data_IF_607667887998
#
_entry.id   IF_607667887998
#
_cell.length_a   1.000
_cell.length_b   1.000
_cell.length_c   1.000
_cell.angle_alpha   90.00
_cell.angle_beta   90.00
_cell.angle_gamma   90.00
#
_symmetry.space_group_name_H-M   'P 1'
#
loop_
_entity.id
_entity.type
_entity.pdbx_description
1 polymer ?
#
# COMPACT_ATOMS: atom_id res chain seq x y z
N UNK A 1 3.40 -3.80 -8.92
CA UNK A 1 3.03 -4.21 -7.64
C UNK A 1 3.86 -5.16 -7.29
N UNK A 2 4.56 -4.89 -6.12
CA UNK A 2 5.76 -6.61 -5.24
C UNK A 2 4.75 -7.43 -5.55
N UNK A 3 5.40 -8.56 -5.68
CA UNK A 3 4.93 -9.66 -5.48
C UNK A 3 5.02 -10.40 -4.58
N UNK A 4 4.21 -11.65 -4.39
CA UNK A 4 3.73 -12.34 -3.00
C UNK A 4 5.23 -12.92 -2.64
N UNK A 5 6.05 -13.13 -3.79
CA UNK A 5 7.57 -13.79 -2.94
C UNK A 5 8.08 -12.38 -2.37
N UNK A 6 8.19 -11.58 -3.34
CA UNK A 6 8.71 -10.09 -2.35
C UNK A 6 8.17 -9.43 -1.04
N UNK A 7 6.80 -10.02 -0.80
CA UNK A 7 6.30 -9.73 0.38
C UNK A 7 6.64 -10.39 1.20
N UNK A 8 6.52 -11.89 1.63
CA UNK A 8 7.37 -13.60 1.93
C UNK A 8 8.16 -13.13 2.62
N UNK A 9 9.10 -12.50 1.53
CA UNK A 9 10.89 -12.30 2.25
C UNK A 9 10.95 -11.13 2.94
N UNK A 10 10.06 -10.25 2.83
CA UNK A 10 9.89 -9.34 4.13
C UNK A 10 9.50 -9.43 5.54
N UNK A 11 8.12 -10.72 5.43
CA UNK A 11 7.52 -11.53 6.37
C UNK A 11 8.65 -12.51 6.95
N UNK A 12 9.64 -12.85 6.76
CA UNK A 12 11.29 -13.72 6.94
C UNK A 12 11.77 -13.03 7.32
N UNK A 13 12.46 -11.84 6.75
CA UNK A 13 13.05 -10.67 7.22
C UNK A 13 12.83 -10.24 8.92
N UNK A 14 11.53 -10.07 8.96
CA UNK A 14 10.92 -9.80 10.64
C UNK A 14 11.34 -10.57 11.29
N UNK A 15 10.71 -11.98 10.92
CA UNK A 15 10.73 -13.10 11.99
C UNK A 15 12.23 -13.56 12.57
N UNK A 16 13.11 -12.91 11.39
CA UNK A 16 14.54 -13.56 11.68
C UNK A 16 15.11 -11.96 12.15
N UNK A 17 14.92 -10.97 12.18
CA UNK A 17 15.50 -9.85 12.93
C UNK A 17 15.63 -9.66 14.00
N UNK A 18 15.17 -10.50 14.99
CA UNK A 18 16.14 -10.47 16.39
C UNK A 18 17.33 -10.71 16.56
N UNK A 19 17.75 -11.81 15.71
CA UNK A 19 18.63 -12.61 15.61
C UNK A 19 19.84 -12.01 14.87
N UNK A 20 19.46 -11.18 13.70
CA UNK A 20 20.32 -10.43 12.90
C UNK A 20 21.12 -9.54 13.65
N UNK A 21 20.76 -8.57 13.41
CA UNK A 21 21.36 -7.33 14.36
C UNK A 21 19.71 -6.29 14.85
N UNK A 22 20.40 -5.43 15.43
CA UNK A 22 19.60 -3.97 16.04
C UNK A 22 18.63 -3.41 14.95
N UNK A 23 19.48 -3.08 13.65
CA UNK A 23 18.98 -2.41 12.37
C UNK A 23 18.28 -2.69 11.89
N UNK A 24 18.39 -4.08 11.90
CA UNK A 24 17.33 -5.33 11.04
C UNK A 24 16.34 -5.07 12.04
N UNK A 25 16.23 -5.29 12.91
CA UNK A 25 15.10 -4.85 14.07
C UNK A 25 14.47 -4.12 13.95
N UNK A 26 14.94 -2.75 13.84
CA UNK A 26 14.32 -1.45 13.92
C UNK A 26 13.39 -1.76 12.36
N UNK A 27 14.50 -1.37 11.27
CA UNK A 27 13.94 -1.22 9.93
C UNK A 27 12.36 -2.50 9.43
N UNK A 28 12.79 -3.30 9.62
CA UNK A 28 11.45 -4.64 9.34
C UNK A 28 10.53 -3.73 10.18
N UNK A 29 10.64 -3.84 11.52
CA UNK A 29 9.40 -3.18 12.36
C UNK A 29 8.63 -2.26 11.63
N UNK A 30 9.28 -1.11 11.19
CA UNK A 30 8.93 0.04 10.61
C UNK A 30 8.20 -0.45 9.57
N UNK A 31 8.79 -1.33 8.37
CA UNK A 31 8.16 -2.11 7.06
C UNK A 31 6.88 -2.91 7.63
N UNK A 32 7.01 -3.75 8.41
CA UNK A 32 5.83 -4.17 8.92
C UNK A 32 4.77 -3.52 9.71
N UNK A 33 4.55 -2.26 9.81
CA UNK A 33 3.59 -1.06 10.27
C UNK A 33 3.00 -0.26 9.29
N UNK A 34 3.80 -0.34 7.68
CA UNK A 34 3.86 -0.33 6.34
C UNK A 34 2.33 -1.58 5.85
N UNK A 35 2.96 -2.25 6.32
CA UNK A 35 2.69 -3.74 5.76
C UNK A 35 0.91 -4.26 6.53
N UNK A 36 0.39 -3.49 7.44
CA UNK A 36 -0.45 -3.74 8.13
C UNK A 36 -1.56 -2.49 8.46
N UNK A 37 -0.93 -0.96 8.11
CA UNK A 37 -1.55 0.05 7.88
C UNK A 37 -1.58 0.95 6.63
N UNK A 38 -2.29 1.32 5.90
CA UNK A 38 -1.82 1.95 4.62
C UNK A 38 -1.79 3.44 4.85
N UNK A 39 -0.22 3.48 4.61
CA UNK A 39 0.14 4.96 5.31
C UNK A 39 1.40 5.26 4.40
N UNK A 40 1.59 6.88 4.23
CA UNK A 40 2.57 7.33 3.56
C UNK A 40 4.05 6.90 4.81
N UNK A 41 4.98 6.48 4.04
CA UNK A 41 6.62 6.13 5.19
C UNK A 41 6.25 7.17 6.09
N UNK A 42 6.43 8.97 5.33
CA UNK A 42 6.08 10.02 6.65
C UNK A 42 5.14 10.02 7.56
N UNK A 43 4.19 9.29 7.32
CA UNK A 43 3.56 9.68 8.35
C UNK A 43 3.43 8.43 9.69
N UNK A 44 4.64 7.39 9.74
CA UNK A 44 5.15 6.65 10.74
C UNK A 44 5.82 7.63 11.52
N UNK A 45 6.27 8.35 11.07
CA UNK A 45 7.51 9.22 11.92
C UNK A 45 7.12 10.11 13.06
N UNK A 46 5.38 10.42 12.81
CA UNK A 46 4.56 11.07 13.86
C UNK A 46 4.10 9.73 14.87
N UNK A 47 3.98 8.73 14.73
CA UNK A 47 3.40 7.77 15.82
C UNK A 47 3.82 7.91 17.27
N UNK A 48 3.60 8.27 18.42
CA UNK A 48 3.98 7.93 19.43
C UNK A 48 4.21 6.58 19.90
N UNK A 49 4.88 6.42 21.01
CA UNK A 49 5.13 5.06 21.81
C UNK A 49 3.55 4.47 22.66
N UNK A 50 2.60 5.10 22.55
CA UNK A 50 0.99 4.68 23.19
C UNK A 50 0.19 4.61 22.13
N UNK A 51 0.63 4.16 20.49
CA UNK A 51 0.14 4.44 19.63
C UNK A 51 -0.89 3.19 19.31
N UNK A 52 -0.94 2.14 20.32
CA UNK A 52 -1.61 1.05 20.06
C UNK A 52 -3.47 1.20 21.19
N UNK A 53 -4.80 0.81 20.67
CA UNK A 53 -5.55 0.99 21.52
C UNK A 53 -6.80 -0.07 20.77
N UNK A 54 -7.00 -0.42 21.90
CA UNK A 54 -8.09 -1.68 21.92
C UNK A 54 -9.16 -1.27 22.34
N UNK A 55 -10.10 -1.95 21.70
CA UNK A 55 -11.72 -1.24 21.62
C UNK A 55 -12.44 -2.67 21.17
N UNK A 56 -13.37 -2.78 21.91
CA UNK A 56 -14.32 -4.23 21.74
C UNK A 56 -14.99 -3.84 20.62
N UNK A 57 -15.32 -4.26 19.48
CA UNK A 57 -16.43 -4.72 18.49
C UNK A 57 -17.94 -5.02 18.41
N UNK A 58 -18.62 -4.85 18.03
CA UNK A 58 -20.18 -4.98 18.30
C UNK A 58 -20.85 -6.27 18.63
N UNK A 59 -19.81 -7.53 18.58
CA UNK A 59 -19.71 -8.38 19.24
C UNK A 59 -18.89 -8.58 20.10
N UNK A 60 -18.35 -7.73 21.41
CA UNK A 60 -17.44 -8.27 22.11
C UNK A 60 -16.16 -8.62 22.23
N UNK A 61 -16.08 -8.75 20.69
CA UNK A 61 -14.59 -9.31 20.90
C UNK A 61 -13.28 -8.05 20.58
N UNK A 62 -11.80 -8.10 20.99
CA UNK A 62 -11.01 -7.10 21.63
C UNK A 62 -10.41 -7.11 19.63
N UNK A 63 -10.45 -5.55 19.42
CA UNK A 63 -9.91 -5.21 18.32
C UNK A 63 -8.75 -4.17 18.51
N UNK A 64 -7.75 -4.82 17.62
CA UNK A 64 -6.62 -3.37 17.76
C UNK A 64 -6.71 -2.44 17.20
N UNK A 65 -6.58 -1.67 17.32
CA UNK A 65 -6.10 -0.07 16.38
C UNK A 65 -4.91 0.81 16.82
N UNK A 66 -4.32 1.35 15.31
CA UNK A 66 -3.29 2.07 15.78
C UNK A 66 -4.03 3.66 15.44
N UNK A 67 -3.82 4.07 16.65
CA UNK A 67 -4.15 5.38 16.70
C UNK A 67 -3.27 6.69 15.56
N UNK A 68 -4.32 6.99 14.32
CA UNK A 68 -3.44 7.65 13.43
C UNK A 68 -3.15 8.81 13.43
N UNK A 69 -2.24 9.43 12.88
CA UNK A 69 -2.46 10.99 12.08
C UNK A 69 -2.12 10.82 10.97
N UNK A 70 -3.07 11.41 9.44
CA UNK A 70 -2.79 11.66 8.49
C UNK A 70 -2.11 12.99 7.85
N UNK A 71 -1.18 12.99 7.44
CA UNK A 71 -0.80 13.60 6.72
C UNK A 71 -1.25 15.03 5.70
N UNK A 72 -2.35 14.21 5.38
CA UNK A 72 -3.34 15.07 4.14
C UNK A 72 -4.40 15.49 4.93
N UNK A 73 -4.91 16.49 5.42
CA UNK A 73 -5.92 17.09 6.22
C UNK A 73 -7.33 15.52 6.15
N UNK A 74 -7.06 14.49 6.52
CA UNK A 74 -7.29 13.12 6.99
C UNK A 74 -7.89 13.30 8.49
N UNK A 75 -8.99 13.00 9.20
CA UNK A 75 -9.62 12.91 10.37
C UNK A 75 -8.61 12.06 10.97
N UNK A 76 -7.73 12.63 12.57
CA UNK A 76 -7.19 11.57 13.10
C UNK A 76 -8.72 10.44 13.35
N UNK A 77 -7.62 9.21 13.94
CA UNK A 77 -8.89 7.91 13.60
C UNK A 77 -7.98 7.14 14.37
N UNK A 78 -8.70 6.17 14.57
CA UNK A 78 -8.01 4.70 14.52
C UNK A 78 -8.02 4.06 13.20
N UNK A 79 -6.91 3.38 13.07
CA UNK A 79 -6.51 2.16 12.26
C UNK A 79 -6.90 0.68 12.02
N UNK A 80 -7.83 0.32 12.11
CA UNK A 80 -8.20 -0.83 12.34
C UNK A 80 -6.75 -1.98 11.80
N UNK A 81 -6.67 -2.84 12.65
CA UNK A 81 -5.57 -3.96 12.55
C UNK A 81 -6.46 -5.32 12.08
N UNK A 82 -6.30 -6.00 11.24
CA UNK A 82 -6.97 -7.24 10.85
C UNK A 82 -6.44 -8.66 12.13
N UNK A 83 -7.56 -9.28 12.26
CA UNK A 83 -7.10 -9.62 13.72
C UNK A 83 -5.82 -10.89 13.52
N UNK A 84 -6.05 -11.39 12.49
CA UNK A 84 -4.53 -11.86 12.14
C UNK A 84 -3.16 -11.48 12.24
N UNK A 85 -2.83 -9.94 12.11
CA UNK A 85 -1.86 -9.42 11.81
C UNK A 85 -1.47 -8.37 13.52
N UNK A 86 -2.70 -8.81 14.17
CA UNK A 86 -2.59 -8.05 15.26
C UNK A 86 -1.17 -7.84 16.09
N UNK A 87 -0.73 -9.14 16.26
CA UNK A 87 0.31 -9.95 17.11
C UNK A 87 1.65 -9.41 16.58
N UNK A 88 1.66 -8.88 15.10
CA UNK A 88 2.87 -8.76 14.10
C UNK A 88 2.86 -7.05 14.96
N UNK A 89 1.80 -6.42 14.57
CA UNK A 89 1.54 -4.96 15.28
C UNK A 89 2.28 -4.97 16.60
N UNK A 90 1.97 -5.41 17.75
CA UNK A 90 2.22 -5.55 19.01
C UNK A 90 3.76 -5.78 19.00
N UNK A 91 3.96 -6.23 18.44
CA UNK A 91 5.74 -7.04 18.48
C UNK A 91 6.20 -6.08 17.67
N UNK A 92 6.29 -5.28 16.60
CA UNK A 92 6.87 -4.61 15.62
C UNK A 92 7.00 -2.99 16.41
N UNK A 93 5.98 -2.42 17.28
CA UNK A 93 5.91 -1.39 18.05
C UNK A 93 6.58 -1.60 19.82
N UNK A 94 6.62 -2.51 19.87
CA UNK A 94 7.67 -3.80 20.80
C UNK A 94 9.34 -2.66 20.83
N UNK A 95 9.50 -3.98 19.92
CA UNK A 95 11.07 -3.36 18.99
C UNK A 95 11.18 -1.74 18.76
N UNK A 96 10.39 -1.99 18.45
CA UNK A 96 11.12 0.33 18.40
C UNK A 96 10.50 1.00 19.61
N UNK A 97 9.79 0.31 20.64
CA UNK A 97 9.37 0.80 21.56
C UNK A 97 10.94 0.35 22.33
N UNK A 98 11.59 -0.56 22.62
CA UNK A 98 12.85 -0.90 22.86
C UNK A 98 13.68 -0.44 22.56
N UNK A 99 14.45 0.06 21.51
CA UNK A 99 15.13 0.73 20.57
C UNK A 99 15.26 2.42 21.10
N UNK A 100 14.51 2.81 21.23
CA UNK A 100 14.37 4.12 20.92
C UNK A 100 14.50 4.83 22.81
N UNK A 101 14.49 4.10 23.81
CA UNK A 101 14.30 4.46 25.28
C UNK A 101 15.53 5.26 25.32
N UNK A 102 16.41 5.74 25.13
CA UNK A 102 17.73 6.33 25.10
C UNK A 102 17.62 7.62 24.42
N UNK A 103 17.35 7.82 23.47
CA UNK A 103 16.88 9.08 22.35
C UNK A 103 15.52 9.68 23.28
N UNK A 104 14.79 9.28 23.79
CA UNK A 104 13.85 9.73 23.85
C UNK A 104 13.61 10.45 25.63
N UNK A 105 14.94 9.50 26.16
CA UNK A 105 15.29 10.48 27.18
C UNK A 105 15.83 11.97 27.47
N UNK A 106 16.97 11.45 26.36
CA UNK A 106 17.71 12.57 25.86
C UNK A 106 16.57 13.65 24.99
N UNK A 107 15.83 13.81 24.57
CA UNK A 107 15.19 14.40 24.26
C UNK A 107 14.01 15.06 25.11
N UNK A 108 14.00 14.63 25.62
CA UNK A 108 12.52 14.45 27.67
C UNK A 108 13.10 15.57 27.83
N UNK A 109 14.53 15.07 28.52
CA UNK A 109 15.55 16.37 29.00
C UNK A 109 15.57 17.47 28.29
N UNK A 110 16.12 17.48 27.26
CA UNK A 110 15.97 18.84 26.11
C UNK A 110 14.70 19.78 26.14
N UNK A 111 13.86 19.15 26.23
CA UNK A 111 12.30 19.87 26.42
C UNK A 111 12.05 20.18 27.89
N UNK A 112 12.71 19.88 28.61
CA UNK A 112 12.82 20.24 30.42
C UNK A 112 14.01 21.04 30.39
N UNK A 113 15.23 20.88 30.02
CA UNK A 113 16.68 21.74 30.29
C UNK A 113 16.76 22.31 29.02
N UNK A 114 16.27 23.72 28.46
CA UNK A 114 16.81 23.76 27.05
C UNK A 114 18.33 24.57 27.43
N UNK A 115 19.34 23.98 26.69
CA UNK A 115 20.50 24.27 26.42
C UNK A 115 21.42 23.68 27.24
N UNK A 116 20.67 22.68 27.82
CA UNK A 116 21.66 21.90 29.04
C UNK A 116 22.00 20.91 28.48
N UNK A 117 23.58 20.34 28.45
CA UNK A 117 23.76 19.01 28.25
C UNK A 117 23.51 18.02 29.12
N UNK A 118 23.29 17.04 28.87
CA UNK A 118 23.00 15.86 29.49
C UNK A 118 24.40 15.01 29.66
N UNK A 119 25.07 15.41 31.36
CA UNK A 119 26.07 14.70 31.37
C UNK A 119 26.03 13.18 31.61
N UNK A 120 24.96 12.63 32.28
CA UNK A 120 24.88 10.90 32.29
C UNK A 120 23.20 11.00 32.51
N UNK A 121 23.03 9.74 32.75
CA UNK A 121 21.33 9.68 32.53
C UNK A 121 20.74 9.07 33.39
N UNK A 122 21.61 9.95 34.15
CA UNK A 122 21.59 9.87 35.97
C UNK A 122 21.78 10.39 36.84
N UNK A 123 21.81 11.72 36.40
CA UNK A 123 22.50 13.29 37.22
C UNK A 123 20.74 14.25 37.42
N UNK A 124 20.54 14.41 38.53
CA UNK A 124 19.32 15.61 38.66
C UNK A 124 20.14 16.62 39.39
N UNK A 125 20.03 17.51 38.69
CA UNK A 125 20.28 19.16 38.71
C UNK A 125 22.03 19.36 38.05
N UNK A 126 22.22 20.17 37.15
CA UNK A 126 23.15 20.51 36.65
C UNK A 126 23.47 21.55 37.79
N UNK A 127 25.09 21.49 38.43
CA UNK A 127 25.25 22.39 39.37
C UNK A 127 26.26 23.35 38.06
N UNK A 128 25.54 25.13 39.02
CA UNK A 128 26.37 25.88 38.27
C UNK A 128 27.64 25.96 37.47
N UNK A 129 28.41 26.11 38.64
CA UNK A 129 29.97 25.66 38.65
C UNK A 129 30.75 24.48 38.01
N UNK A 130 29.78 23.47 37.91
CA UNK A 130 30.36 22.50 36.68
C UNK A 130 30.26 22.97 35.26
N UNK A 131 29.07 23.77 35.09
CA UNK A 131 28.75 23.55 33.61
C UNK A 131 29.78 25.35 33.18
N UNK A 132 30.24 26.13 34.00
CA UNK A 132 30.80 27.05 33.78
C UNK A 132 32.55 26.72 33.65
N UNK A 133 32.75 25.60 33.77
CA UNK A 133 34.34 25.01 33.48
C UNK A 133 34.64 24.61 32.27
N UNK A 134 35.87 25.40 32.21
CA UNK A 134 36.45 25.05 30.31
C UNK A 134 36.74 23.77 30.46
N UNK A 135 36.52 23.11 29.14
CA UNK A 135 36.73 22.10 28.79
C UNK A 135 38.32 21.71 28.09
N UNK A 136 39.05 20.69 28.40
CA UNK A 136 40.10 20.64 27.63
C UNK A 136 39.79 19.63 26.07
N UNK A 137 40.62 19.84 24.95
CA UNK A 137 40.26 18.70 23.90
C UNK A 137 39.78 18.06 24.07
N UNK A 138 40.20 16.79 25.18
CA UNK A 138 39.94 15.53 25.16
C UNK A 138 38.71 15.66 25.94
N UNK A 139 38.10 16.10 26.88
CA UNK A 139 36.79 16.60 27.19
C UNK A 139 35.62 17.30 26.39
N UNK A 140 36.28 17.87 25.22
CA UNK A 140 35.36 18.43 24.00
C UNK A 140 34.89 17.45 23.67
N UNK A 141 36.06 16.60 23.23
CA UNK A 141 35.91 15.16 22.17
C UNK A 141 35.40 13.71 22.45
N UNK A 142 35.16 14.43 24.46
CA UNK A 142 34.08 13.05 25.03
C UNK A 142 32.73 13.57 25.14
N UNK A 143 32.56 14.48 25.06
CA UNK A 143 31.27 15.11 25.58
C UNK A 143 30.73 15.61 24.07
N UNK A 144 31.13 15.57 22.94
CA UNK A 144 30.24 15.58 22.03
C UNK A 144 30.89 14.34 20.97
N UNK A 145 31.04 13.28 21.95
CA UNK A 145 30.92 11.76 21.19
C UNK A 145 31.91 11.66 20.47
N UNK A 146 32.75 12.65 19.88
CA UNK A 146 33.28 13.07 18.59
C UNK A 146 34.90 12.17 18.66
N UNK A 147 35.66 11.29 17.35
CA UNK A 147 37.12 11.52 17.44
C UNK A 147 37.83 12.63 17.64
N UNK A 148 38.82 12.43 18.16
CA UNK A 148 40.02 13.57 18.66
C UNK A 148 40.74 14.08 17.25
N UNK A 149 40.59 13.22 16.37
CA UNK A 149 40.83 13.69 15.31
C UNK A 149 39.74 14.76 14.45
N UNK A 150 39.00 14.79 14.77
CA UNK A 150 37.83 15.55 14.54
C UNK A 150 37.81 16.52 14.92
N UNK A 151 38.65 17.57 15.77
CA UNK A 151 38.81 18.55 16.39
C UNK A 151 39.74 19.29 15.58
N UNK A 152 39.78 19.13 14.32
CA UNK A 152 40.80 19.47 13.37
C UNK A 152 39.68 19.91 11.89
N UNK A 153 38.05 20.00 12.32
CA UNK A 153 37.66 19.92 11.45
C UNK A 153 36.86 21.79 11.23
N UNK A 154 36.36 22.17 10.27
CA UNK A 154 35.91 23.59 10.03
C UNK A 154 35.02 23.87 11.15
N UNK A 155 33.58 22.62 11.33
CA UNK A 155 32.96 22.96 12.31
C UNK A 155 33.09 23.34 13.70
N UNK A 156 34.47 22.51 14.00
CA UNK A 156 35.03 22.80 15.31
C UNK A 156 35.30 23.87 15.01
N UNK A 157 36.75 24.11 14.53
CA UNK A 157 37.48 25.34 14.45
C UNK A 157 36.04 26.59 14.88
N UNK A 158 35.06 26.95 13.56
CA UNK A 158 34.16 27.64 14.25
C UNK A 158 33.71 27.71 15.32
N UNK A 159 33.51 26.62 15.98
CA UNK A 159 32.66 26.37 17.25
C UNK A 159 33.69 26.99 18.28
N UNK A 160 34.86 26.87 18.07
CA UNK A 160 36.19 27.49 19.27
C UNK A 160 35.94 28.85 19.14
N UNK A 161 36.41 29.54 18.12
CA UNK A 161 36.28 30.87 17.32
C UNK A 161 35.01 31.64 18.03
N UNK A 162 33.58 31.00 17.75
CA UNK A 162 32.53 31.85 18.40
C UNK A 162 32.89 31.94 19.35
N UNK A 163 33.43 31.43 20.38
CA UNK A 163 33.10 30.98 21.75
C UNK A 163 34.71 31.64 22.13
N UNK A 164 35.00 32.57 21.95
CA UNK A 164 36.55 32.97 22.20
C UNK A 164 38.02 32.21 23.00
N UNK A 165 37.81 30.94 22.15
CA UNK A 165 38.47 29.75 22.63
C UNK A 165 38.24 29.06 23.70
N UNK A 166 37.31 29.63 24.57
CA UNK A 166 36.54 28.97 25.57
C UNK A 166 35.34 28.03 25.69
N UNK A 167 35.47 26.57 25.79
CA UNK A 167 34.34 25.82 25.33
C UNK A 167 33.99 25.49 26.85
N UNK A 168 33.27 25.28 27.19
CA UNK A 168 32.66 24.63 28.39
C UNK A 168 30.99 23.43 28.54
N UNK A 169 31.13 22.91 29.42
CA UNK A 169 29.91 22.23 28.92
C UNK A 169 28.60 23.26 29.07
N UNK A 170 28.27 24.41 29.13
CA UNK A 170 27.29 25.12 28.91
C UNK A 170 27.19 25.25 27.37
N UNK A 171 28.49 25.93 26.61
CA UNK A 171 28.96 25.82 24.86
C UNK A 171 28.40 24.84 24.37
N UNK A 172 28.56 23.46 24.67
CA UNK A 172 28.56 22.60 24.20
C UNK A 172 26.76 21.98 24.15
N UNK A 173 26.37 22.03 25.55
CA UNK A 173 24.88 21.95 25.47
C UNK A 173 24.04 23.15 24.71
N UNK A 174 24.35 24.15 24.49
CA UNK A 174 24.18 25.50 23.84
C UNK A 174 24.01 24.62 22.04
N UNK A 175 25.24 24.21 21.53
CA UNK A 175 25.67 24.00 20.19
C UNK A 175 24.74 22.46 20.03
N UNK A 176 25.42 21.58 20.83
CA UNK A 176 23.99 20.19 20.75
C UNK A 176 22.67 20.61 20.82
N UNK A 177 22.13 21.33 22.02
CA UNK A 177 20.48 21.53 21.79
C UNK A 177 20.47 22.35 20.78
N UNK A 178 20.84 23.01 19.84
CA UNK A 178 20.32 23.52 18.73
C UNK A 178 20.61 22.58 17.65
N UNK A 179 21.66 21.89 17.28
CA UNK A 179 22.07 20.58 16.22
C UNK A 179 20.92 19.81 16.40
N UNK A 180 20.70 19.31 17.31
CA UNK A 180 19.17 18.72 17.47
C UNK A 180 18.04 18.72 16.91
N UNK A 181 17.28 19.79 18.37
CA UNK A 181 16.14 20.75 17.83
C UNK A 181 16.09 21.15 16.88
N UNK A 182 17.02 21.77 15.61
CA UNK A 182 17.02 22.31 14.45
C UNK A 182 16.27 20.76 13.18
N UNK A 183 16.92 19.84 14.05
CA UNK A 183 15.95 18.91 12.96
C UNK A 183 14.11 18.78 13.04
N UNK A 184 13.33 19.65 14.01
CA UNK A 184 12.16 19.39 13.85
C UNK A 184 11.79 20.89 13.92
N UNK A 185 11.30 20.76 12.76
CA UNK A 185 10.65 22.64 12.78
C UNK A 185 9.29 23.07 14.04
N UNK A 186 8.59 21.74 14.53
CA UNK A 186 7.62 22.10 15.45
C UNK A 186 8.17 22.29 16.96
N UNK A 187 9.62 22.20 17.03
CA UNK A 187 9.71 21.67 18.57
C UNK A 187 9.04 22.51 19.32
N UNK A 188 8.87 21.69 20.99
CA UNK A 188 9.31 20.16 20.89
C UNK A 188 8.32 19.24 20.28
N UNK A 189 7.34 19.39 19.80
CA UNK A 189 6.65 18.38 18.62
C UNK A 189 7.30 17.87 17.26
N UNK A 190 7.19 16.85 17.12
CA UNK A 190 7.32 16.26 15.46
C UNK A 190 6.42 16.73 14.90
N UNK A 191 5.05 16.90 14.90
CA UNK A 191 4.23 17.43 13.89
C UNK A 191 3.55 19.05 14.15
N UNK A 192 2.89 19.56 13.03
CA UNK A 192 2.75 21.18 13.11
C UNK A 192 1.83 21.01 14.07
N UNK A 193 0.34 19.85 13.98
CA UNK A 193 -0.54 19.67 15.10
C UNK A 193 -0.41 19.75 16.35
N UNK A 194 1.40 19.68 16.86
CA UNK A 194 1.12 19.54 18.30
C UNK A 194 0.72 18.03 19.00
N UNK A 195 0.97 16.81 18.36
CA UNK A 195 -0.37 16.13 19.05
C UNK A 195 0.93 15.07 19.60
N UNK A 196 2.17 14.85 18.81
CA UNK A 196 3.38 14.43 19.48
C UNK A 196 4.44 14.71 19.87
N UNK A 197 4.94 14.83 21.22
CA UNK A 197 6.57 15.32 22.14
C UNK A 197 7.36 14.37 20.87
N UNK A 198 8.74 15.31 20.66
CA UNK A 198 9.79 14.31 20.04
C UNK A 198 10.07 13.16 21.28
N UNK A 199 10.20 13.50 22.44
CA UNK A 199 10.15 12.60 23.78
C UNK A 199 9.24 11.44 23.70
N UNK A 200 7.82 11.07 22.94
CA UNK A 200 7.08 10.32 22.77
C UNK A 200 7.15 9.55 21.49
N UNK A 201 7.65 9.92 20.57
CA UNK A 201 7.97 9.27 18.92
C UNK A 201 8.58 7.52 19.15
N UNK A 202 7.84 6.96 18.43
CA UNK A 202 8.00 5.55 18.76
C UNK A 202 9.06 5.77 17.80
N UNK A 203 9.57 6.15 16.78
CA UNK A 203 10.73 5.75 15.90
C UNK A 203 11.84 6.50 15.93
N UNK A 204 12.02 6.76 17.32
CA UNK A 204 13.03 7.80 17.19
C UNK A 204 14.33 6.86 18.36
N UNK A 205 15.52 7.14 17.47
CA UNK A 205 16.88 6.77 17.78
C UNK A 205 18.16 7.76 18.47
N UNK A 206 18.99 7.57 18.38
CA UNK A 206 20.32 8.22 18.37
C UNK A 206 21.09 7.93 16.92
N UNK A 207 21.99 9.44 16.79
CA UNK A 207 22.82 9.33 15.67
C UNK A 207 23.85 8.50 16.01
N UNK A 208 24.14 7.44 14.68
CA UNK A 208 25.13 6.68 14.81
C UNK A 208 24.01 4.82 15.81
N UNK A 209 22.61 5.10 15.65
CA UNK A 209 22.69 4.14 16.49
C UNK A 209 22.59 2.60 15.96
N UNK A 210 22.79 2.58 14.22
CA UNK A 210 22.83 1.93 13.61
C UNK A 210 23.91 1.81 12.79
N UNK A 211 25.14 2.38 12.98
CA UNK A 211 26.50 2.51 12.46
C UNK A 211 27.14 1.69 12.57
N UNK A 212 27.53 1.08 11.86
CA UNK A 212 28.95 -0.50 12.01
C UNK A 212 29.96 0.45 12.47
N UNK A 213 30.78 1.51 12.13
CA UNK A 213 32.30 2.45 12.28
C UNK A 213 32.10 3.15 13.79
N UNK A 214 30.74 3.55 13.80
CA UNK A 214 30.42 4.55 14.56
C UNK A 214 29.63 4.08 16.24
N UNK A 215 30.14 4.96 17.47
CA UNK A 215 29.22 4.73 18.37
C UNK A 215 28.18 5.85 18.68
N UNK A 216 27.24 5.08 18.93
CA UNK A 216 25.81 5.89 18.76
C UNK A 216 25.96 7.42 20.02
N UNK A 217 25.68 8.35 19.46
CA UNK A 217 25.78 9.62 19.96
C UNK A 217 24.98 9.57 21.20
N UNK A 218 25.56 10.10 22.52
CA UNK A 218 24.71 10.23 23.65
C UNK A 218 23.59 11.19 23.84
N UNK A 219 24.05 12.09 23.67
CA UNK A 219 23.00 13.34 23.21
C UNK A 219 22.48 13.62 22.23
N UNK A 220 22.19 12.58 21.63
CA UNK A 220 21.39 12.58 20.39
C UNK A 220 20.13 11.95 19.71
N UNK A 221 19.09 12.51 19.29
CA UNK A 221 18.15 12.15 18.96
C UNK A 221 17.69 12.69 17.41
N UNK A 222 17.09 11.55 16.87
CA UNK A 222 16.76 11.49 15.52
C UNK A 222 15.46 10.92 15.16
N UNK A 223 15.04 11.33 13.81
CA UNK A 223 13.88 10.41 13.28
C UNK A 223 14.66 9.82 11.81
N UNK A 224 14.21 8.57 11.54
CA UNK A 224 14.15 8.45 10.21
C UNK A 224 14.03 8.78 8.83
N UNK A 225 14.52 9.33 7.68
CA UNK A 225 14.30 9.78 6.44
C UNK A 225 13.68 8.75 5.89
N UNK A 226 12.79 9.17 4.91
CA UNK A 226 12.19 8.36 3.94
C UNK A 226 13.14 7.19 3.07
N UNK A 227 14.55 8.38 2.64
CA UNK A 227 15.50 7.60 2.30
C UNK A 227 16.07 6.57 3.00
N UNK A 228 16.29 6.54 3.99
CA UNK A 228 17.23 5.84 5.19
C UNK A 228 16.23 4.22 5.14
N UNK A 229 15.06 4.80 5.32
CA UNK A 229 14.02 3.60 5.73
C UNK A 229 14.30 2.90 3.69
N UNK A 230 14.25 3.48 2.72
CA UNK A 230 13.96 3.17 1.57
C UNK A 230 15.36 2.09 0.93
N UNK A 231 16.25 2.66 1.81
CA UNK A 231 17.75 2.25 1.32
C UNK A 231 18.14 1.08 1.93
N UNK A 232 17.58 0.88 3.03
CA UNK A 232 17.26 -0.63 3.80
C UNK A 232 16.39 -1.84 2.65
N UNK A 233 15.71 -1.64 2.01
CA UNK A 233 14.69 -2.00 1.29
C UNK A 233 15.16 -1.61 -0.36
N UNK A 234 15.70 -0.90 -0.88
CA UNK A 234 15.64 -1.41 -2.18
C UNK A 234 17.46 -1.50 -2.60
N UNK A 235 17.72 -2.39 -2.67
CA UNK A 235 18.98 -3.25 -3.54
C UNK A 235 19.24 -2.33 -4.93
N UNK A 236 20.72 -1.56 -4.52
CA UNK A 236 21.22 -0.60 -5.46
C UNK A 236 22.77 -1.37 -5.81
N UNK A 237 22.80 -1.64 -7.24
CA UNK A 237 24.52 -1.78 -7.93
C UNK A 237 25.25 -0.51 -6.99
N UNK A 238 25.29 0.21 -7.06
CA UNK A 238 25.67 1.44 -6.85
C UNK A 238 26.10 1.89 -5.10
N UNK A 239 25.12 1.32 -4.43
CA UNK A 239 25.27 1.44 -2.85
C UNK A 239 24.47 0.02 -2.31
N UNK A 240 25.30 -1.34 -2.77
CA UNK A 240 24.69 -2.39 -2.34
C UNK A 240 24.62 -2.71 -0.65
N UNK A 241 26.20 -2.45 0.03
CA UNK A 241 25.71 -2.47 1.61
C UNK A 241 24.53 -1.95 2.53
N UNK A 242 23.89 -1.20 1.96
CA UNK A 242 22.57 -0.26 2.22
C UNK A 242 21.94 -1.23 3.04
N UNK A 243 21.10 -2.20 1.55
CA UNK A 243 20.41 -3.07 1.51
C UNK A 243 20.39 -4.18 2.80
N UNK A 244 19.21 -4.56 3.19
CA UNK A 244 19.29 -5.38 4.04
C UNK A 244 19.52 -6.90 3.50
N UNK A 245 18.74 -6.93 2.16
CA UNK A 245 18.54 -8.21 1.56
C UNK A 245 20.22 -8.59 1.17
N UNK A 246 20.98 -7.47 0.95
CA UNK A 246 21.99 -8.00 0.53
C UNK A 246 23.38 -8.10 2.39
N UNK A 247 22.92 -7.34 3.06
CA UNK A 247 23.57 -7.97 4.33
C UNK A 247 23.28 -8.84 5.20
N UNK A 248 21.90 -9.85 4.62
CA UNK A 248 21.53 -11.21 4.89
C UNK A 248 21.86 -11.88 3.91
N UNK A 249 22.22 -11.85 2.74
CA UNK A 249 22.23 -12.65 1.97
C UNK A 249 20.35 -13.21 1.46
N UNK A 250 19.78 -12.20 1.72
CA UNK A 250 17.85 -12.67 1.89
C UNK A 250 17.74 -12.22 -0.07
N UNK A 251 17.67 -13.26 -0.93
CA UNK A 251 17.20 -12.75 -2.18
C UNK A 251 16.03 -13.33 -2.89
N UNK A 252 15.52 -13.66 -4.06
CA UNK A 252 13.88 -14.18 -4.44
C UNK A 252 14.87 -15.63 -4.35
N UNK A 253 13.81 -16.34 -5.29
CA UNK A 253 14.28 -18.19 -5.82
C UNK A 253 14.53 -17.93 -6.75
N UNK A 254 15.46 -16.93 -7.61
CA UNK A 254 16.38 -16.87 -8.44
C UNK A 254 17.12 -16.46 -8.47
N UNK A 255 17.58 -15.92 -6.91
CA UNK A 255 18.87 -15.68 -5.95
C UNK A 255 19.24 -13.84 -6.20
N UNK A 256 18.04 -13.24 -6.94
CA UNK A 256 18.21 -11.70 -7.22
C UNK A 256 18.05 -11.14 -5.75
N UNK A 257 18.43 -9.59 -5.71
CA UNK A 257 17.92 -8.36 -4.22
C UNK A 257 16.69 -8.06 -4.99
N UNK A 258 16.33 -7.59 -3.89
CA UNK A 258 14.85 -7.45 -4.03
C UNK A 258 14.68 -5.67 -4.21
N UNK A 259 13.97 -4.61 -4.87
CA UNK A 259 13.48 -3.18 -4.79
C UNK A 259 12.36 -3.03 -4.34
N UNK A 260 12.18 -2.90 -2.98
CA UNK A 260 10.65 -3.10 -2.42
C UNK A 260 10.98 -1.31 -1.38
N UNK A 261 10.15 -0.17 -2.38
CA UNK A 261 9.98 1.38 -1.78
C UNK A 261 8.83 0.96 -0.50
N UNK A 262 9.24 1.90 0.35
CA UNK A 262 8.36 1.86 1.29
C UNK A 262 7.04 2.38 1.07
N UNK A 263 5.99 2.80 0.15
CA UNK A 263 5.32 3.36 -1.06
C UNK A 263 4.46 1.68 -1.50
N UNK A 264 5.60 0.72 -1.64
CA UNK A 264 4.93 -0.61 -2.58
C UNK A 264 3.99 -0.93 -1.69
N UNK A 265 4.29 -1.27 0.04
CA UNK A 265 3.85 -1.70 0.74
C UNK A 265 2.08 -0.62 0.93
N UNK A 266 1.88 0.58 0.67
CA UNK A 266 0.04 1.25 0.49
C UNK A 266 -0.40 0.57 -0.92
N UNK A 267 0.17 0.63 -1.63
CA UNK A 267 -0.10 -0.06 -3.07
C UNK A 267 -0.88 -1.60 -3.20
N UNK A 268 0.48 -2.02 -2.32
CA UNK A 268 -0.56 -3.96 -2.05
C UNK A 268 -1.13 -4.19 -1.18
N UNK A 269 -1.24 -3.15 -0.35
CA UNK A 269 -1.88 -3.29 0.53
C UNK A 269 -4.01 -2.86 0.17
N UNK A 270 -3.58 -2.03 -0.36
CA UNK A 270 -4.66 -1.10 -1.10
C UNK A 270 -5.34 -2.11 -2.10
N UNK A 271 -4.40 -2.85 -2.77
CA UNK A 271 -4.66 -3.83 -3.93
C UNK A 271 -5.37 -5.15 -3.43
N UNK A 272 -4.93 -5.55 -2.65
CA UNK A 272 -5.35 -6.89 -1.60
C UNK A 272 -6.61 -6.64 -0.97
N UNK A 273 -7.13 -4.92 -0.05
CA UNK A 273 -7.95 -4.81 0.26
C UNK A 273 -9.30 -5.03 -0.73
N UNK A 274 -9.18 -4.89 -2.10
CA UNK A 274 -9.65 -4.26 -2.92
C UNK A 274 -10.28 -5.79 -3.81
N UNK A 275 -9.23 -6.54 -3.73
CA UNK A 275 -9.44 -8.08 -4.20
C UNK A 275 -9.99 -8.90 -3.18
N UNK A 276 -10.06 -8.52 -1.98
CA UNK A 276 -10.91 -8.98 -1.29
C UNK A 276 -12.35 -8.29 -0.72
N UNK A 277 -12.96 -7.59 -1.56
CA UNK A 277 -13.98 -7.07 -1.74
C UNK A 277 -14.61 -5.87 -0.74
N UNK A 278 -13.31 -5.19 -0.19
CA UNK A 278 -13.35 -4.01 0.83
C UNK A 278 -14.07 -2.62 -0.07
N UNK A 279 -15.27 -2.37 0.50
CA UNK A 279 -15.93 -0.87 -0.28
C UNK A 279 -14.60 0.08 -0.87
N UNK A 280 -14.78 1.11 -1.61
CA UNK A 280 -14.01 2.30 -1.73
C UNK A 280 -13.69 3.20 -0.71
N UNK A 281 -15.44 3.78 -0.08
CA UNK A 281 -15.08 4.75 1.03
C UNK A 281 -14.23 3.81 2.31
N UNK A 282 -14.65 3.08 2.83
CA UNK A 282 -14.01 2.24 3.46
C UNK A 282 -12.33 2.32 3.54
N UNK A 283 -12.11 1.53 1.99
CA UNK A 283 -10.79 1.84 1.57
C UNK A 283 -9.96 3.24 1.82
N UNK A 284 -10.97 4.56 1.55
CA UNK A 284 -10.36 5.59 1.23
C UNK A 284 -10.18 5.70 2.68
N UNK A 285 -11.43 5.39 3.27
CA UNK A 285 -11.00 5.80 4.99
C UNK A 285 -9.56 5.47 6.27
N UNK A 286 -9.77 4.04 5.51
CA UNK A 286 -8.67 3.00 6.02
C UNK A 286 -7.23 3.64 5.50
N UNK A 287 -7.16 4.08 4.40
CA UNK A 287 -5.94 4.60 4.09
C UNK A 287 -5.75 6.15 3.79
N UNK A 288 -6.58 6.90 4.98
CA UNK A 288 -6.17 8.22 5.14
C UNK A 288 -6.28 9.33 3.73
N UNK A 289 -7.29 9.03 2.82
CA UNK A 289 -7.51 9.32 1.52
C UNK A 289 -8.91 10.78 1.90
N UNK A 290 -7.96 11.69 0.98
CA UNK A 290 -9.16 13.03 1.16
C UNK A 290 -10.47 12.74 0.14
N UNK A 291 -10.24 12.33 -1.34
CA UNK A 291 -11.24 11.67 -1.80
C UNK A 291 -10.89 10.23 -2.35
N UNK A 292 -12.26 9.55 -2.34
CA UNK A 292 -12.53 8.03 -2.82
C UNK A 292 -11.83 7.84 -4.16
N UNK A 293 -11.98 9.14 -4.86
CA UNK A 293 -11.07 9.01 -6.27
C UNK A 293 -9.43 8.69 -6.24
N UNK A 294 -9.03 8.88 -4.86
CA UNK A 294 -7.21 8.74 -4.75
C UNK A 294 -7.28 7.23 -4.35
N UNK A 295 -8.11 6.71 -5.05
CA UNK A 295 -7.79 5.20 -4.49
C UNK A 295 -7.18 4.55 -5.98
N UNK A 296 -8.04 5.09 -6.80
CA UNK A 296 -7.32 4.55 -8.83
C UNK A 296 -5.51 4.56 -8.49
N UNK A 297 -5.35 5.66 -8.02
CA UNK A 297 -3.60 5.52 -8.38
C UNK A 297 -2.91 4.42 -7.09
N UNK A 298 -3.78 3.68 -6.92
CA UNK A 298 -3.19 2.81 -6.13
C UNK A 298 -3.81 1.01 -6.54
N UNK A 299 -5.10 0.83 -6.81
CA UNK A 299 -5.09 -0.02 -7.90
C UNK A 299 -4.84 -0.66 -8.84
N UNK A 300 -4.15 -1.98 -8.24
CA UNK A 300 -3.31 -2.87 -9.67
C UNK A 300 -4.09 -3.35 -10.17
N UNK A 301 -4.97 -3.76 -10.12
CA UNK A 301 -5.97 -4.63 -10.89
C UNK A 301 -6.15 -4.28 -11.99
N UNK A 302 -6.16 -5.42 -12.78
CA UNK A 302 -6.51 -5.53 -14.50
C UNK A 302 -8.02 -5.08 -14.50
N UNK A 303 -7.81 -4.47 -15.89
CA UNK A 303 -9.48 -3.90 -15.88
C UNK A 303 -10.16 -5.30 -16.70
N UNK A 304 -9.45 -6.57 -16.75
CA UNK A 304 -10.56 -7.81 -16.72
C UNK A 304 -10.60 -7.75 -15.25
N UNK A 305 -9.80 -8.23 -14.48
CA UNK A 305 -10.04 -8.59 -13.29
C UNK A 305 -11.33 -7.32 -12.44
N UNK A 306 -11.37 -5.90 -12.78
CA UNK A 306 -12.44 -5.71 -12.67
C UNK A 306 -13.61 -5.82 -13.30
N UNK A 307 -13.68 -5.96 -14.52
CA UNK A 307 -14.74 -6.10 -15.03
C UNK A 307 -15.54 -7.77 -15.07
N UNK A 308 -14.47 -8.69 -14.35
CA UNK A 308 -14.82 -9.88 -14.14
C UNK A 308 -15.71 -10.27 -12.28
N UNK A 309 -15.17 -8.79 -11.20
CA UNK A 309 -15.01 -8.59 -10.46
C UNK A 309 -17.10 -8.09 -10.49
N UNK A 310 -17.27 -7.53 -11.18
CA UNK A 310 -18.61 -6.82 -11.93
C UNK A 310 -19.45 -7.63 -12.51
N UNK A 311 -19.19 -8.63 -13.23
CA UNK A 311 -19.85 -10.06 -13.79
C UNK A 311 -20.55 -10.60 -12.54
N UNK A 312 -19.14 -11.33 -11.56
CA UNK A 312 -19.69 -12.14 -10.80
C UNK A 312 -20.58 -11.03 -9.97
N UNK A 313 -20.60 -10.28 -9.57
CA UNK A 313 -22.02 -9.54 -8.42
C UNK A 313 -23.27 -9.40 -9.80
N UNK A 314 -23.36 -9.04 -11.07
CA UNK A 314 -24.36 -9.00 -12.09
C UNK A 314 -24.75 -10.46 -12.26
N UNK A 315 -24.08 -11.40 -12.84
CA UNK A 315 -24.61 -12.23 -13.20
C UNK A 315 -24.02 -13.73 -12.37
N UNK A 316 -24.99 -14.54 -12.06
CA UNK A 316 -24.70 -15.72 -11.80
C UNK A 316 -24.29 -16.68 -11.95
N UNK A 317 -23.16 -17.15 -11.71
CA UNK A 317 -22.05 -18.45 -12.06
C UNK A 317 -23.10 -19.19 -12.77
N UNK A 318 -24.22 -19.94 -12.41
CA UNK A 318 -24.86 -20.74 -13.65
C UNK A 318 -26.31 -20.57 -14.47
N UNK A 319 -25.98 -18.93 -15.02
CA UNK A 319 -26.91 -18.69 -16.05
C UNK A 319 -26.84 -19.58 -17.07
N UNK A 320 -28.54 -19.68 -17.15
CA UNK A 320 -28.55 -20.42 -19.00
C UNK A 320 -28.61 -19.32 -20.09
N UNK A 321 -28.37 -20.03 -20.81
CA UNK A 321 -28.56 -18.92 -22.18
C UNK A 321 -30.10 -18.47 -22.18
N UNK A 322 -30.78 -18.91 -21.94
CA UNK A 322 -32.44 -18.63 -21.84
C UNK A 322 -32.41 -17.07 -20.96
N UNK A 323 -32.06 -17.56 -19.76
CA UNK A 323 -31.87 -16.41 -18.75
C UNK A 323 -30.69 -15.07 -19.12
N UNK A 324 -29.81 -15.91 -20.41
CA UNK A 324 -29.02 -14.11 -20.40
C UNK A 324 -29.90 -13.64 -21.64
N UNK A 325 -30.62 -14.17 -22.57
CA UNK A 325 -31.72 -13.77 -23.46
C UNK A 325 -32.35 -13.01 -22.72
N UNK A 326 -33.25 -13.36 -21.90
CA UNK A 326 -34.04 -12.38 -20.80
C UNK A 326 -33.67 -11.03 -20.11
N UNK A 327 -32.48 -11.79 -19.56
CA UNK A 327 -32.24 -10.59 -18.59
C UNK A 327 -31.36 -9.57 -20.16
N UNK A 328 -31.20 -9.69 -21.60
CA UNK A 328 -30.73 -9.01 -22.53
C UNK A 328 -29.15 -8.92 -21.81
N UNK A 329 -28.85 -9.76 -21.71
CA UNK A 329 -26.79 -9.77 -21.43
C UNK A 329 -26.62 -10.66 -23.10
N UNK A 330 -25.32 -10.11 -23.10
CA UNK A 330 -24.53 -10.94 -24.24
C UNK A 330 -24.51 -12.30 -24.42
N UNK A 331 -24.74 -12.83 -25.41
CA UNK A 331 -24.36 -14.32 -25.91
C UNK A 331 -23.12 -14.46 -26.29
N UNK A 332 -21.82 -15.37 -25.61
CA UNK A 332 -20.86 -15.36 -26.49
C UNK A 332 -21.09 -16.69 -27.54
N UNK A 333 -20.06 -17.07 -27.86
CA UNK A 333 -20.00 -18.02 -28.52
C UNK A 333 -19.36 -19.03 -27.73
N UNK A 334 -18.61 -19.09 -26.65
CA UNK A 334 -18.41 -20.36 -26.17
C UNK A 334 -19.45 -20.68 -25.48
N UNK A 335 -20.66 -19.85 -25.15
CA UNK A 335 -22.21 -20.22 -24.44
C UNK A 335 -22.45 -20.64 -25.36
N UNK A 336 -22.74 -21.06 -26.60
CA UNK A 336 -22.96 -21.91 -27.87
C UNK A 336 -21.84 -23.50 -28.08
N UNK A 337 -20.95 -23.74 -27.15
CA UNK A 337 -20.04 -24.19 -27.36
C UNK A 337 -18.43 -24.09 -28.59
N UNK A 338 -18.52 -22.68 -28.78
CA UNK A 338 -17.62 -22.72 -29.70
C UNK A 338 -16.27 -22.18 -29.57
N UNK A 339 -15.04 -22.68 -29.88
CA UNK A 339 -13.81 -21.62 -29.38
C UNK A 339 -13.11 -20.57 -30.24
N UNK A 340 -14.04 -19.44 -30.24
CA UNK A 340 -14.13 -18.32 -31.16
C UNK A 340 -14.76 -16.92 -29.81
N UNK A 341 -13.59 -15.86 -29.85
CA UNK A 341 -14.02 -14.62 -29.52
C UNK A 341 -15.08 -14.17 -30.19
N UNK A 342 -16.24 -13.71 -29.22
CA UNK A 342 -17.13 -12.63 -30.07
C UNK A 342 -18.66 -13.29 -29.11
N UNK A 343 -19.37 -12.54 -29.77
CA UNK A 343 -21.19 -12.42 -29.43
C UNK A 343 -21.53 -12.84 -30.58
N UNK A 344 -23.03 -14.04 -30.11
CA UNK A 344 -23.71 -14.00 -31.40
C UNK A 344 -24.96 -13.51 -30.84
N UNK A 345 -25.73 -13.34 -32.58
CA UNK A 345 -26.63 -12.92 -32.84
C UNK A 345 -28.24 -13.15 -32.09
N UNK A 346 -29.12 -12.77 -31.08
CA UNK A 346 -30.14 -13.27 -30.63
C UNK A 346 -31.07 -13.13 -31.91
N UNK A 347 -31.57 -13.68 -32.91
CA UNK A 347 -32.68 -13.46 -33.39
C UNK A 347 -34.33 -13.54 -33.16
N UNK A 348 -35.54 -13.60 -33.51
CA UNK A 348 -36.89 -13.99 -33.04
C UNK A 348 -36.67 -15.52 -33.07
N UNK A 349 -35.91 -15.95 -33.33
CA UNK A 349 -36.34 -17.69 -33.58
C UNK A 349 -35.10 -18.40 -33.53
N UNK A 350 -34.10 -18.02 -32.83
CA UNK A 350 -32.96 -18.36 -32.14
C UNK A 350 -31.63 -17.94 -32.09
N UNK A 351 -30.61 -18.31 -32.29
CA UNK A 351 -29.34 -17.81 -32.32
C UNK A 351 -28.87 -17.72 -33.65
N UNK A 352 -27.96 -16.70 -34.10
CA UNK A 352 -27.56 -17.00 -34.94
C UNK A 352 -26.00 -16.61 -34.90
N UNK A 353 -25.17 -17.68 -35.51
CA UNK A 353 -23.90 -18.09 -35.17
C UNK A 353 -22.62 -17.42 -36.00
N UNK A 354 -23.73 -17.18 -37.16
CA UNK A 354 -23.12 -16.04 -38.29
C UNK A 354 -21.80 -15.10 -37.82
N UNK A 355 -20.60 -15.31 -38.23
CA UNK A 355 -19.16 -14.26 -38.18
C UNK A 355 -19.46 -13.27 -38.56
N UNK A 356 -20.12 -11.94 -37.96
CA UNK A 356 -20.54 -10.71 -38.19
C UNK A 356 -19.29 -9.62 -38.87
N UNK A 357 -18.56 -9.59 -38.08
CA UNK A 357 -17.28 -9.53 -38.17
C UNK A 357 -16.82 -9.74 -39.19
N UNK A 358 -16.30 -10.99 -39.30
CA UNK A 358 -15.59 -11.08 -40.97
C UNK A 358 -16.56 -10.81 -42.38
N UNK A 359 -17.73 -11.17 -42.39
CA UNK A 359 -18.39 -11.12 -42.92
C UNK A 359 -19.83 -10.15 -43.24
N UNK A 360 -20.74 -9.83 -44.02
CA UNK A 360 -22.23 -9.67 -43.95
C UNK A 360 -22.90 -11.25 -44.20
N UNK A 361 -24.06 -10.83 -43.79
CA UNK A 361 -24.99 -12.16 -43.85
C UNK A 361 -25.08 -12.72 -45.44
N UNK A 362 -25.49 -13.53 -46.04
CA UNK A 362 -25.60 -13.81 -47.44
C UNK A 362 -26.82 -14.19 -47.64
N UNK A 363 -28.14 -14.86 -46.62
CA UNK A 363 -28.98 -14.80 -46.32
C UNK A 363 -30.02 -14.13 -46.17
N UNK A 364 -29.59 -12.92 -45.85
CA UNK A 364 -30.63 -11.31 -45.71
C UNK A 364 -31.79 -11.45 -44.96
N UNK A 365 -31.82 -12.37 -44.11
CA UNK A 365 -32.74 -12.57 -42.91
C UNK A 365 -33.95 -13.75 -43.15
N UNK A 366 -33.52 -14.77 -44.02
CA UNK A 366 -33.81 -15.90 -44.24
C UNK A 366 -33.27 -16.95 -43.35
N UNK A 367 -33.78 -16.80 -42.05
CA UNK A 367 -33.14 -17.91 -41.00
C UNK A 367 -33.64 -18.95 -41.11
N UNK A 368 -34.78 -19.06 -41.21
CA UNK A 368 -35.50 -20.61 -41.19
C UNK A 368 -34.37 -21.48 -42.01
N UNK A 369 -34.52 -21.26 -43.14
CA UNK A 369 -33.19 -22.44 -44.11
C UNK A 369 -31.50 -21.97 -43.65
N UNK A 370 -31.20 -21.11 -42.45
CA UNK A 370 -29.83 -20.93 -42.56
C UNK A 370 -29.55 -21.88 -41.82
N UNK A 371 -28.15 -22.41 -42.20
CA UNK A 371 -27.50 -23.61 -41.33
C UNK A 371 -26.83 -23.02 -40.00
N UNK A 372 -26.76 -21.58 -39.89
CA UNK A 372 -26.18 -21.29 -39.09
C UNK A 372 -26.90 -20.42 -37.75
N UNK A 373 -28.25 -20.87 -37.74
CA UNK A 373 -29.33 -20.76 -36.96
C UNK A 373 -29.37 -21.78 -36.28
N UNK A 374 -29.11 -21.55 -34.61
CA UNK A 374 -28.88 -22.68 -33.40
C UNK A 374 -30.68 -22.32 -32.92
N UNK A 375 -31.50 -23.20 -33.19
CA UNK A 375 -32.64 -22.99 -32.05
C UNK A 375 -32.64 -23.35 -30.62
N UNK A 376 -33.06 -22.43 -29.87
CA UNK A 376 -32.97 -22.72 -28.01
C UNK A 376 -34.47 -23.34 -27.53
N UNK A 377 -34.09 -24.45 -27.12
CA UNK A 377 -35.24 -24.94 -26.87
C UNK A 377 -36.13 -24.05 -25.50
N UNK A 378 -37.27 -23.57 -25.40
CA UNK A 378 -38.03 -22.63 -24.70
C UNK A 378 -37.76 -20.85 -24.74
N UNK A 379 -37.23 -21.12 -26.00
CA UNK A 379 -37.21 -19.57 -26.38
C UNK A 379 -38.83 -19.05 -26.55
N UNK A 380 -39.00 -18.17 -25.57
CA UNK A 380 -40.21 -17.56 -25.86
C UNK A 380 -40.97 -17.04 -27.12
N UNK A 381 -41.96 -17.06 -27.84
CA UNK A 381 -42.87 -16.63 -29.18
C UNK A 381 -42.00 -17.36 -30.41
N UNK A 382 -40.73 -17.93 -30.24
CA UNK A 382 -40.17 -18.71 -31.10
C UNK A 382 -40.87 -19.79 -32.44
N UNK A 383 -41.74 -20.44 -31.59
CA UNK A 383 -42.24 -21.70 -31.88
C UNK A 383 -44.09 -20.78 -32.73
N UNK A 384 -44.19 -19.57 -31.56
CA UNK A 384 -45.29 -19.49 -32.48
C UNK A 384 -45.13 -18.31 -33.87
N UNK A 385 -43.73 -17.74 -33.57
CA UNK A 385 -43.43 -17.15 -34.66
C UNK A 385 -43.35 -18.19 -35.89
N UNK A 386 -42.75 -19.04 -35.47
CA UNK A 386 -42.36 -20.36 -37.10
C UNK A 386 -43.94 -21.11 -37.39
N UNK A 387 -44.78 -21.01 -37.06
CA UNK A 387 -46.02 -21.52 -36.57
C UNK A 387 -46.76 -20.28 -38.16
N UNK A 388 -46.23 -19.36 -37.68
CA UNK A 388 -47.22 -18.02 -38.27
C UNK A 388 -46.36 -17.96 -39.71
N UNK A 389 -44.82 -17.59 -39.98
CA UNK A 389 -44.38 -18.10 -41.31
C UNK A 389 -44.33 -19.56 -42.02
N UNK A 390 -44.67 -20.17 -41.17
CA UNK A 390 -45.13 -21.71 -42.20
C UNK A 390 -46.73 -21.71 -42.34
N UNK A 391 -47.71 -21.18 -42.04
CA UNK A 391 -48.98 -20.48 -42.55
C UNK A 391 -48.57 -19.27 -43.54
N UNK A 392 -47.21 -18.92 -43.72
CA UNK A 392 -47.48 -17.18 -44.96
C UNK A 392 -46.89 -18.11 -45.76
N UNK A 393 -45.98 -19.27 -45.87
CA UNK A 393 -45.00 -20.14 -46.89
C UNK A 393 -46.30 -21.28 -47.49
N UNK A 394 -47.21 -21.41 -46.62
CA UNK A 394 -48.05 -22.49 -47.11
C UNK A 394 -49.20 -21.85 -48.33
N UNK A 395 -49.26 -20.48 -47.85
CA UNK A 395 -50.40 -19.54 -48.45
C UNK A 395 -49.87 -19.18 -49.62
N UNK A 396 -48.48 -18.68 -50.07
CA UNK A 396 -47.69 -18.86 -51.24
C UNK A 396 -47.98 -19.62 -51.95
N UNK A 397 -47.50 -20.35 -51.76
CA UNK A 397 -47.06 -21.98 -52.11
C UNK A 397 -48.66 -22.69 -52.81
N UNK A 398 -49.60 -22.29 -52.54
CA UNK A 398 -50.72 -22.85 -53.00
C UNK A 398 -50.86 -21.70 -53.92
N UNK A 399 -50.99 -20.19 -53.50
CA UNK A 399 -51.06 -19.51 -54.72
C UNK A 399 -50.52 -19.39 -56.17
N UNK A 400 -49.08 -20.00 -55.93
CA UNK A 400 -48.15 -20.15 -56.69
C UNK A 400 -48.56 -21.69 -58.30
N UNK A 401 -49.05 -22.53 -57.06
CA UNK A 401 -50.32 -23.50 -57.80
C UNK A 401 -50.67 -22.94 -58.70
N UNK A 402 -52.05 -22.50 -57.83
CA UNK A 402 -53.50 -22.41 -58.47
C UNK A 402 -52.63 -21.52 -60.10
N UNK A 403 -51.87 -20.49 -59.79
CA UNK A 403 -50.79 -19.53 -61.10
C UNK A 403 -50.22 -20.16 -62.02
N UNK A 404 -49.31 -21.85 -61.54
CA UNK A 404 -48.80 -21.97 -62.61
C UNK A 404 -49.71 -22.76 -63.38
N UNK A 405 -51.22 -23.40 -63.16
CA UNK A 405 -51.74 -23.56 -63.90
C UNK A 405 -52.36 -22.47 -64.84
N UNK A 406 -52.43 -21.44 -64.85
CA UNK A 406 -53.02 -20.45 -65.57
C UNK A 406 -51.65 -19.48 -66.09
N UNK A 407 -49.98 -20.12 -66.56
CA UNK A 407 -49.22 -19.41 -66.91
C UNK A 407 -49.11 -17.88 -67.02
N UNK A 408 -48.97 -16.96 -65.73
CA UNK A 408 -49.07 -16.23 -65.52
C UNK A 408 -47.63 -15.54 -64.84
N UNK A 409 -46.98 -14.23 -64.87
CA UNK A 409 -45.75 -14.12 -64.07
C UNK A 409 -46.34 -13.67 -62.60
N UNK A 410 -45.52 -13.98 -61.59
CA UNK A 410 -46.25 -13.54 -60.26
C UNK A 410 -44.71 -13.43 -59.66
N UNK A 411 -44.73 -11.92 -59.20
CA UNK A 411 -44.03 -11.77 -58.14
C UNK A 411 -44.51 -12.24 -56.70
N UNK A 412 -43.58 -13.38 -56.00
CA UNK A 412 -44.25 -13.47 -54.85
C UNK A 412 -42.89 -12.68 -54.00
N UNK A 413 -43.92 -12.07 -53.75
CA UNK A 413 -43.08 -10.83 -52.63
C UNK A 413 -42.32 -11.30 -51.41
N UNK A 414 -41.20 -10.80 -51.09
CA UNK A 414 -39.81 -11.08 -50.52
C UNK A 414 -40.34 -10.75 -49.23
#
# INVERSE_FOLDING_TARGET
MPTDEEMMLVSKLFHDAPNLDKETEYYTAVMALLMVAPSRCSELMSLSVNCLEWENDSLGNKQLGIRWIPAKNGKVGLKWVPSCMQDIVVEAVKRLTNIGPLARGVAKFAEENPNILMLSNKEAAPSHSLYQKPLTKSEIAEVLDIDKNSTNTKWFKNLISENDGIITYEVSGKFLYKKYTSKFHNWPYVDKHKNVKVSEALLLFRENEFHDDFSPKSFSFVLPTVNQINDRFCYSETRPKTSLWEKHCIGTSKGEFIRLPSHNARHWLSTKAERGGMDELTLANWAGRARVADNKAYDHRTEEEKSESVRNLLIPEDISILDKIHLNLPVTYEDLGKDRIGIATVTEIGICEHDYAMSPCSRHGDCETCKELVCIKGLEHSLEILKVREAQITEQFNKAKEHHKIGVLVQIAG
#
